data_IF_990374681972
#
_entry.id   IF_990374681972
#
_cell.length_a   1.000
_cell.length_b   1.000
_cell.length_c   1.000
_cell.angle_alpha   90.00
_cell.angle_beta   90.00
_cell.angle_gamma   90.00
#
_symmetry.space_group_name_H-M   'P 1'
#
loop_
_entity.id
_entity.type
_entity.pdbx_description
1 polymer ?
#
# COMPACT_ATOMS: atom_id res chain seq x y z
N UNK A 1 21.57 17.05 -1.75
CA UNK A 1 20.61 16.66 -0.29
C UNK A 1 19.54 16.43 -0.32
N UNK A 2 19.54 14.63 0.27
CA UNK A 2 18.06 14.04 0.33
C UNK A 2 17.05 14.54 1.63
N UNK A 3 16.53 15.19 1.43
CA UNK A 3 15.50 15.72 2.27
C UNK A 3 14.24 14.45 2.75
N UNK A 4 14.16 14.36 3.74
CA UNK A 4 12.69 13.56 4.20
C UNK A 4 12.05 13.49 3.07
N UNK A 5 11.60 12.32 2.88
CA UNK A 5 10.14 11.92 2.23
C UNK A 5 9.35 12.28 2.87
N UNK A 6 8.13 13.10 1.79
CA UNK A 6 7.33 13.46 2.26
C UNK A 6 5.87 12.75 1.22
N UNK A 7 5.19 11.95 2.21
CA UNK A 7 4.26 11.39 1.56
C UNK A 7 2.94 12.26 0.85
N UNK A 8 2.60 11.45 -0.73
CA UNK A 8 2.07 12.16 -1.30
C UNK A 8 0.16 11.53 -1.11
N UNK A 9 0.17 10.75 -0.51
CA UNK A 9 -1.07 10.34 0.47
C UNK A 9 -1.27 10.54 1.37
N UNK A 10 -2.57 10.86 2.03
CA UNK A 10 -2.85 10.81 3.65
C UNK A 10 -3.47 10.03 4.20
N UNK A 11 -3.58 10.37 5.22
CA UNK A 11 -4.20 8.98 6.38
C UNK A 11 -6.18 9.53 6.15
N UNK A 12 -6.82 8.23 5.88
CA UNK A 12 -8.27 8.14 5.77
C UNK A 12 -8.58 8.89 4.07
N UNK A 13 -7.22 8.78 3.39
CA UNK A 13 -7.50 9.16 2.17
C UNK A 13 -8.16 8.12 0.68
N UNK A 14 -8.83 7.87 -0.14
CA UNK A 14 -9.62 6.59 -0.72
C UNK A 14 -8.42 6.66 -2.00
N UNK A 15 -8.19 5.09 -2.10
CA UNK A 15 -6.94 5.06 -3.20
C UNK A 15 -7.71 3.47 -3.74
N UNK A 16 -7.35 3.75 -5.35
CA UNK A 16 -7.39 2.55 -6.14
C UNK A 16 -5.79 1.60 -6.27
N UNK A 17 -5.65 -0.05 -6.19
CA UNK A 17 -4.79 -0.73 -6.28
C UNK A 17 -4.25 -0.32 -7.77
N UNK A 18 -3.17 -0.17 -8.33
CA UNK A 18 -3.27 0.52 -9.66
C UNK A 18 -2.11 -0.92 -10.35
N UNK A 19 -2.28 -1.78 -9.76
CA UNK A 19 -2.02 -3.36 -10.55
C UNK A 19 -2.19 -4.51 -9.03
N UNK A 20 -2.16 -5.68 -9.27
CA UNK A 20 -2.63 -6.94 -9.01
C UNK A 20 -1.31 -7.00 -7.80
N UNK A 21 -1.55 -7.03 -6.54
CA UNK A 21 -0.78 -6.96 -5.42
C UNK A 21 -0.28 -8.10 -4.46
N UNK A 22 0.67 -8.87 -4.65
CA UNK A 22 0.59 -10.49 -4.32
C UNK A 22 1.30 -10.84 -2.92
N UNK A 23 1.46 -11.38 -2.44
CA UNK A 23 1.61 -11.94 -1.10
C UNK A 23 3.07 -12.51 -1.52
N UNK A 24 3.97 -11.37 -0.56
CA UNK A 24 5.47 -11.38 -0.61
C UNK A 24 6.23 -11.94 0.56
N UNK A 25 4.95 -12.83 1.76
CA UNK A 25 5.63 -13.18 2.39
C UNK A 25 5.26 -12.91 3.78
N UNK A 26 4.36 -11.49 3.80
CA UNK A 26 3.82 -11.11 4.69
C UNK A 26 2.78 -11.57 4.98
N UNK A 27 2.43 -12.74 4.69
CA UNK A 27 1.18 -13.45 4.77
C UNK A 27 1.03 -14.66 4.90
N UNK A 28 1.97 -15.41 6.26
CA UNK A 28 2.22 -16.69 6.07
C UNK A 28 0.83 -17.42 6.16
N UNK A 29 -0.07 -17.31 6.29
CA UNK A 29 -1.45 -17.79 6.03
C UNK A 29 -1.85 -18.39 5.04
N UNK A 30 -1.28 -17.58 3.86
CA UNK A 30 -1.76 -17.17 1.87
C UNK A 30 -0.53 -18.04 1.66
N UNK A 31 -0.89 -18.67 0.62
CA UNK A 31 -0.28 -19.54 -0.20
C UNK A 31 0.95 -18.36 -0.74
N UNK A 32 2.44 -18.72 -1.29
CA UNK A 32 2.91 -17.63 -1.39
C UNK A 32 2.68 -16.88 -2.90
N UNK A 33 2.82 -16.07 -3.19
CA UNK A 33 2.54 -15.23 -4.46
C UNK A 33 0.79 -15.36 -4.50
N UNK A 34 0.32 -15.39 -3.73
CA UNK A 34 -1.10 -15.97 -3.85
C UNK A 34 -1.29 -13.97 -4.40
N UNK A 35 -2.59 -14.06 -4.88
CA UNK A 35 -3.39 -12.79 -5.17
C UNK A 35 -3.78 -12.05 -3.63
N UNK A 36 -3.73 -10.70 -3.37
CA UNK A 36 -4.20 -10.51 -2.54
C UNK A 36 -5.16 -9.22 -2.48
N UNK A 37 -5.06 -8.35 -3.45
CA UNK A 37 -5.64 -7.23 -3.95
C UNK A 37 -5.61 -7.09 -5.41
N UNK A 38 -6.43 -7.22 -6.17
CA UNK A 38 -6.85 -7.21 -7.81
C UNK A 38 -6.30 -5.53 -8.38
N UNK A 39 -5.91 -5.75 -8.95
CA UNK A 39 -6.01 -4.41 -9.86
C UNK A 39 -7.28 -3.35 -9.99
N UNK A 40 -7.30 -1.88 -9.22
CA UNK A 40 -8.77 -1.65 -9.50
C UNK A 40 -9.42 -1.53 -8.38
N UNK A 41 -9.08 -2.34 -7.24
CA UNK A 41 -9.72 -2.63 -6.07
C UNK A 41 -9.54 -0.91 -5.01
N UNK A 42 -10.29 -0.71 -4.85
CA UNK A 42 -10.83 0.40 -3.93
C UNK A 42 -10.33 0.11 -2.40
N UNK A 43 -9.53 0.90 -1.80
CA UNK A 43 -8.94 0.78 -0.42
C UNK A 43 -8.80 1.95 0.27
N UNK A 44 -8.91 2.35 1.20
CA UNK A 44 -8.41 3.60 2.59
C UNK A 44 -7.44 3.50 3.13
N UNK A 45 -6.49 4.28 3.07
CA UNK A 45 -5.71 4.85 4.00
C UNK A 45 -5.59 4.78 5.41
N UNK A 46 -4.92 4.00 6.36
CA UNK A 46 -5.40 3.66 7.58
C UNK A 46 -3.87 4.18 8.21
N UNK A 47 -3.26 4.11 7.59
CA UNK A 47 -1.63 4.63 8.84
C UNK A 47 -0.56 5.34 6.87
N UNK A 48 -0.08 5.71 7.24
CA UNK A 48 0.94 6.35 6.81
C UNK A 48 2.79 6.79 7.42
N UNK A 49 3.50 5.75 6.87
CA UNK A 49 4.84 5.40 7.56
C UNK A 49 5.60 5.53 6.38
N UNK A 50 7.47 5.48 6.92
CA UNK A 50 8.16 5.29 6.02
C UNK A 50 9.25 4.24 6.63
N UNK A 51 9.71 3.64 5.46
CA UNK A 51 10.46 2.60 5.44
C UNK A 51 12.11 3.49 5.62
N UNK A 52 12.50 3.40 6.82
CA UNK A 52 14.20 4.23 7.18
C UNK A 52 15.25 3.35 6.40
N UNK A 53 14.98 2.46 5.89
CA UNK A 53 16.47 1.86 5.21
C UNK A 53 16.31 2.73 3.47
N UNK A 54 15.28 2.64 2.87
CA UNK A 54 15.27 3.13 1.55
C UNK A 54 14.76 4.57 1.82
N UNK A 55 14.32 4.99 2.65
CA UNK A 55 13.39 6.41 2.53
C UNK A 55 12.61 6.51 1.99
N UNK A 56 11.37 5.34 1.98
CA UNK A 56 10.32 5.41 0.65
C UNK A 56 9.08 5.82 1.72
N UNK A 57 8.07 5.86 1.46
CA UNK A 57 6.66 6.23 2.16
C UNK A 57 5.92 4.95 1.66
N UNK A 58 5.66 4.62 2.90
CA UNK A 58 4.74 3.15 2.65
C UNK A 58 3.37 3.49 3.40
N UNK A 59 2.18 2.89 3.01
CA UNK A 59 1.06 3.02 3.42
C UNK A 59 0.61 2.16 3.33
N UNK A 60 -0.22 1.83 4.60
CA UNK A 60 -1.09 0.94 5.06
C UNK A 60 -2.34 0.82 4.58
N UNK A 61 -3.16 0.90 3.98
CA UNK A 61 -4.34 0.19 2.97
C UNK A 61 -4.98 -0.76 3.35
N UNK A 62 -6.67 -0.11 3.95
CA UNK A 62 -7.84 -1.19 3.94
C UNK A 62 -8.41 -1.56 3.16
N UNK A 63 -8.26 -2.59 2.27
CA UNK A 63 -9.05 -3.21 1.08
C UNK A 63 -9.78 -4.54 1.52
N UNK A 64 -11.28 -3.44 2.17
CA UNK A 64 -11.98 -4.97 2.92
C UNK A 64 -11.71 -5.27 4.28
N UNK A 65 -11.70 -6.55 4.13
CA UNK A 65 -11.01 -7.12 5.52
C UNK A 65 -9.26 -6.99 6.04
N UNK A 66 -8.84 -6.79 4.92
CA UNK A 66 -7.58 -6.99 5.20
C UNK A 66 -6.64 -5.08 4.91
N UNK A 67 -5.49 -4.91 6.10
CA UNK A 67 -4.50 -4.23 5.52
C UNK A 67 -3.52 -4.34 4.82
N UNK A 68 -2.78 -3.79 3.71
CA UNK A 68 -1.97 -4.30 3.25
C UNK A 68 -0.56 -3.00 2.98
N UNK A 69 0.26 -3.36 3.32
CA UNK A 69 1.63 -2.48 3.24
C UNK A 69 2.04 -1.71 1.88
N UNK A 70 1.62 -0.53 1.19
CA UNK A 70 1.85 -0.30 -0.60
C UNK A 70 2.76 0.39 -0.39
N UNK A 71 3.42 0.69 -1.57
CA UNK A 71 4.64 1.95 -2.15
C UNK A 71 3.58 2.39 -2.93
N UNK A 72 4.07 3.77 -3.20
CA UNK A 72 3.33 5.11 -3.74
C UNK A 72 3.07 4.30 -4.79
N UNK A 73 3.86 3.39 -5.53
CA UNK A 73 3.36 3.62 -7.37
C UNK A 73 2.65 2.14 -7.39
N UNK A 74 2.32 1.33 -5.81
CA UNK A 74 1.50 0.37 -6.37
C UNK A 74 -0.48 0.70 -6.22
N UNK A 75 -0.26 2.35 -5.85
CA UNK A 75 -1.84 2.66 -5.67
C UNK A 75 -1.59 3.88 -6.24
N UNK A 76 -3.62 4.44 -6.37
CA UNK A 76 -3.30 5.47 -6.98
C UNK A 76 -4.39 6.20 -6.56
N UNK A 77 -4.71 7.91 -6.41
CA UNK A 77 -6.15 8.44 -5.60
C UNK A 77 -7.22 8.29 -6.71
N UNK A 78 -8.17 7.70 -5.63
CA UNK A 78 -9.52 7.16 -6.25
C UNK A 78 -9.96 8.40 -5.93
N UNK A 79 -10.33 9.17 -7.35
CA UNK A 79 -11.01 10.24 -7.61
C UNK A 79 -10.48 11.28 -7.83
#
# INVERSE_FOLDING_TARGET
MIGPVVPIYQWGQKVVAAKDLFNDGSYPELDPDALIVPDGRIGEIVQVGTHVDTNTAVYMVEFGPRVVGCLEHEIVAAG
#
